data_IF_208439784803
#
_entry.id   IF_208439784803
#
_cell.length_a   1.000
_cell.length_b   1.000
_cell.length_c   1.000
_cell.angle_alpha   90.00
_cell.angle_beta   90.00
_cell.angle_gamma   90.00
#
_symmetry.space_group_name_H-M   'P 1'
#
loop_
_entity.id
_entity.type
_entity.pdbx_description
1 polymer ?
#
# COMPACT_ATOMS: atom_id res chain seq x y z
N UNK A 1 5.94 29.81 9.54
CA UNK A 1 7.82 30.25 10.09
C UNK A 1 8.41 29.68 11.05
N UNK A 2 7.80 29.95 12.54
CA UNK A 2 8.58 29.52 13.62
C UNK A 2 8.51 28.11 13.47
N UNK A 3 7.62 27.34 13.32
CA UNK A 3 8.24 25.34 13.13
C UNK A 3 9.59 25.42 11.98
N UNK A 4 9.38 26.13 11.00
CA UNK A 4 10.41 25.85 9.50
C UNK A 4 11.81 26.33 10.21
N UNK A 5 11.83 26.97 11.33
CA UNK A 5 13.65 27.35 11.95
C UNK A 5 14.15 26.32 12.72
N UNK A 6 13.05 25.89 13.98
CA UNK A 6 13.54 24.83 14.45
C UNK A 6 13.67 23.17 14.10
N UNK A 7 12.81 23.16 12.60
CA UNK A 7 13.69 21.75 12.14
C UNK A 7 14.70 22.29 11.21
N UNK A 8 15.18 23.00 10.84
CA UNK A 8 16.31 23.44 9.85
C UNK A 8 17.82 23.47 11.40
N UNK A 9 17.29 24.29 12.53
CA UNK A 9 18.31 23.95 13.57
C UNK A 9 18.47 22.60 13.43
N UNK A 10 17.67 22.01 13.95
CA UNK A 10 17.67 19.89 14.47
C UNK A 10 19.00 19.64 13.12
N UNK A 11 18.59 20.06 11.45
CA UNK A 11 19.21 18.90 10.71
C UNK A 11 20.44 19.48 11.15
N UNK A 12 20.64 20.97 11.29
CA UNK A 12 21.96 21.64 11.37
C UNK A 12 22.81 21.07 12.66
N UNK A 13 22.38 20.90 13.92
CA UNK A 13 22.94 20.03 15.07
C UNK A 13 23.14 18.89 14.47
N UNK A 14 22.21 18.14 14.03
CA UNK A 14 22.37 16.66 13.19
C UNK A 14 23.71 16.56 12.68
N UNK A 15 23.73 17.49 11.29
CA UNK A 15 24.87 17.31 10.86
C UNK A 15 26.17 17.70 11.37
N UNK A 16 26.59 18.91 12.56
CA UNK A 16 27.50 19.24 13.47
C UNK A 16 27.98 17.47 14.18
N UNK A 17 26.48 16.65 15.03
CA UNK A 17 27.42 15.52 14.94
C UNK A 17 27.34 14.51 14.61
N UNK A 18 27.52 14.26 13.39
CA UNK A 18 27.83 13.54 12.00
C UNK A 18 29.34 13.57 12.16
N UNK A 19 29.41 15.27 11.75
CA UNK A 19 31.11 15.52 11.60
C UNK A 19 32.12 14.78 12.34
N UNK A 20 31.70 15.07 13.92
CA UNK A 20 32.28 14.55 15.05
C UNK A 20 32.23 12.87 15.16
N UNK A 21 31.69 12.24 14.74
CA UNK A 21 31.67 10.76 14.84
C UNK A 21 31.69 10.13 13.31
N UNK A 22 32.45 10.52 12.58
CA UNK A 22 32.77 10.39 11.22
C UNK A 22 33.35 9.07 10.99
N UNK A 23 34.26 8.93 11.93
CA UNK A 23 35.53 7.54 12.21
C UNK A 23 34.81 6.44 12.69
N UNK A 24 33.67 6.40 13.13
CA UNK A 24 32.77 5.54 13.87
C UNK A 24 32.35 4.68 13.56
N UNK A 25 32.56 3.40 12.85
CA UNK A 25 31.90 2.43 12.01
C UNK A 25 30.66 2.04 11.66
N UNK A 26 30.49 2.10 13.21
CA UNK A 26 28.48 2.04 13.59
C UNK A 26 27.56 3.27 14.20
N UNK A 27 28.45 4.32 13.73
CA UNK A 27 27.85 5.38 13.88
C UNK A 27 26.57 5.48 13.22
N UNK A 28 25.44 5.46 13.10
CA UNK A 28 24.08 6.51 12.74
C UNK A 28 24.25 7.87 12.03
N UNK A 29 23.67 7.88 11.05
CA UNK A 29 24.47 9.33 10.27
C UNK A 29 22.97 10.22 10.19
N UNK A 30 22.79 11.03 11.26
CA UNK A 30 21.35 11.96 10.45
C UNK A 30 21.51 12.29 9.15
N UNK A 31 19.87 12.51 8.84
CA UNK A 31 19.60 13.34 7.69
C UNK A 31 20.03 14.18 7.27
N UNK A 32 20.29 15.26 8.51
CA UNK A 32 21.43 16.55 8.12
C UNK A 32 22.54 16.47 7.41
N UNK A 33 23.34 15.15 7.17
CA UNK A 33 24.47 14.85 6.78
C UNK A 33 23.90 14.67 4.94
N UNK A 34 23.03 13.89 4.82
CA UNK A 34 21.60 13.05 3.57
C UNK A 34 21.77 14.89 2.69
N UNK A 35 21.15 15.80 3.31
CA UNK A 35 20.49 17.15 2.56
C UNK A 35 21.82 17.48 2.39
N UNK A 36 23.34 17.93 2.94
CA UNK A 36 24.49 18.16 3.07
C UNK A 36 25.33 17.64 1.85
N UNK A 37 25.07 16.21 1.34
CA UNK A 37 25.96 15.18 0.30
C UNK A 37 24.68 15.33 -1.07
N UNK A 38 23.43 15.84 -0.56
CA UNK A 38 22.52 16.31 -1.45
C UNK A 38 23.22 17.93 -2.80
N UNK A 39 23.03 18.75 -1.45
CA UNK A 39 23.70 19.93 -2.00
C UNK A 39 24.97 19.60 -2.53
N UNK A 40 25.89 19.23 -2.03
CA UNK A 40 27.02 18.94 -2.94
C UNK A 40 26.76 18.28 -4.51
N UNK A 41 26.45 16.99 -4.13
CA UNK A 41 26.21 16.20 -5.14
C UNK A 41 25.40 17.31 -6.64
N UNK A 42 24.55 18.09 -6.13
CA UNK A 42 24.32 19.54 -7.19
C UNK A 42 24.95 20.25 -7.66
N UNK A 43 25.93 21.29 -6.60
CA UNK A 43 26.37 21.77 -6.79
C UNK A 43 28.30 21.71 -7.82
N UNK A 44 28.60 20.01 -7.88
CA UNK A 44 29.49 19.39 -7.86
C UNK A 44 29.53 19.42 -9.64
N UNK A 45 28.06 19.18 -9.86
CA UNK A 45 27.69 19.18 -11.40
C UNK A 45 28.04 21.12 -12.38
N UNK A 46 28.39 22.11 -11.34
CA UNK A 46 29.01 23.15 -11.90
C UNK A 46 30.30 23.69 -11.39
N UNK A 47 31.19 22.53 -11.33
CA UNK A 47 33.09 22.78 -10.43
C UNK A 47 33.28 23.65 -11.78
N UNK A 48 34.28 24.59 -10.69
CA UNK A 48 34.63 25.37 -11.54
C UNK A 48 33.95 27.11 -12.09
N UNK A 49 32.23 27.37 -12.18
CA UNK A 49 31.80 28.11 -11.81
C UNK A 49 31.48 28.43 -10.47
N UNK A 50 31.31 29.81 -9.92
CA UNK A 50 30.46 30.84 -9.11
C UNK A 50 29.18 29.87 -8.59
N UNK A 51 28.57 30.23 -7.49
CA UNK A 51 27.39 29.59 -7.20
C UNK A 51 26.49 30.91 -7.67
N UNK A 52 27.20 32.35 -7.24
CA UNK A 52 26.47 33.66 -7.88
C UNK A 52 26.43 32.83 -9.29
N UNK A 53 26.95 32.75 -10.41
CA UNK A 53 26.83 32.51 -11.85
C UNK A 53 25.27 31.97 -12.34
N UNK A 54 24.58 32.41 -13.65
CA UNK A 54 23.93 31.47 -14.07
C UNK A 54 22.95 30.19 -13.73
N UNK A 55 22.18 30.30 -13.60
CA UNK A 55 22.15 28.26 -13.59
C UNK A 55 21.15 28.09 -14.99
N UNK A 56 20.35 29.20 -15.18
CA UNK A 56 19.38 29.06 -15.95
C UNK A 56 18.46 29.79 -16.27
N UNK A 57 16.66 29.83 -17.00
CA UNK A 57 15.87 30.81 -16.57
C UNK A 57 14.79 29.61 -15.74
N UNK A 58 13.75 30.10 -14.78
CA UNK A 58 12.81 29.43 -14.03
C UNK A 58 11.58 29.38 -15.27
N UNK A 59 10.51 28.50 -14.62
CA UNK A 59 9.40 28.36 -15.18
C UNK A 59 8.54 29.39 -15.76
N UNK A 60 8.86 30.65 -15.08
CA UNK A 60 8.49 32.15 -14.85
C UNK A 60 9.24 33.15 -16.01
N UNK A 61 10.60 32.53 -16.82
CA UNK A 61 11.42 33.22 -17.57
C UNK A 61 12.38 34.36 -16.65
N UNK A 62 12.45 33.76 -15.38
CA UNK A 62 13.29 34.93 -14.56
C UNK A 62 14.93 34.24 -14.43
N UNK A 63 15.96 34.47 -14.73
CA UNK A 63 16.98 34.69 -14.37
C UNK A 63 17.60 33.89 -12.62
N UNK A 64 18.17 32.92 -12.57
CA UNK A 64 17.93 32.10 -11.13
C UNK A 64 20.02 31.73 -11.26
N UNK A 65 20.33 32.18 -10.07
CA UNK A 65 21.52 31.63 -9.81
C UNK A 65 21.67 30.38 -9.58
N UNK A 66 22.82 29.17 -9.10
CA UNK A 66 23.16 28.04 -8.93
C UNK A 66 22.84 28.33 -7.97
N UNK A 67 23.22 28.84 -6.84
CA UNK A 67 22.78 28.85 -5.29
C UNK A 67 21.15 28.96 -5.59
N UNK A 68 20.65 30.08 -5.91
CA UNK A 68 18.94 29.58 -5.42
C UNK A 68 18.59 28.34 -6.24
N UNK A 69 19.24 28.04 -7.24
CA UNK A 69 18.51 26.80 -7.66
C UNK A 69 18.62 25.28 -7.31
N UNK A 70 19.96 25.08 -6.14
CA UNK A 70 20.31 24.23 -5.23
C UNK A 70 19.65 24.33 -4.01
N UNK A 71 19.59 25.93 -3.36
CA UNK A 71 18.06 25.77 -2.62
C UNK A 71 16.92 25.15 -2.76
N UNK A 72 16.72 25.74 -4.35
CA UNK A 72 15.25 24.88 -4.55
C UNK A 72 15.12 23.39 -4.99
N UNK A 73 16.28 22.71 -5.01
CA UNK A 73 16.47 21.43 -5.04
C UNK A 73 16.12 20.77 -3.61
N UNK A 74 16.94 21.42 -2.88
CA UNK A 74 16.68 20.55 -1.24
C UNK A 74 15.29 20.75 -0.85
N UNK A 75 14.42 21.91 -0.58
CA UNK A 75 13.54 22.29 -0.61
C UNK A 75 12.45 21.37 -0.95
N UNK A 76 12.52 20.78 -2.32
CA UNK A 76 12.06 19.91 -3.07
C UNK A 76 11.80 18.87 -2.16
N UNK A 77 13.68 18.08 -1.51
CA UNK A 77 13.88 16.77 -1.16
C UNK A 77 13.20 16.67 0.36
N UNK A 78 13.13 18.49 1.20
CA UNK A 78 12.54 18.08 2.45
C UNK A 78 11.05 18.42 2.45
N UNK A 79 10.13 18.99 1.62
CA UNK A 79 9.08 18.51 1.46
C UNK A 79 8.33 17.19 1.36
N UNK A 80 9.41 16.43 0.67
CA UNK A 80 8.89 14.75 0.16
C UNK A 80 8.91 14.62 1.43
N UNK A 81 10.17 14.75 2.28
CA UNK A 81 10.28 14.11 3.68
C UNK A 81 8.96 14.47 4.28
N UNK A 82 8.87 15.81 4.69
CA UNK A 82 7.89 16.32 5.32
C UNK A 82 6.16 15.52 4.73
N UNK A 83 6.34 15.40 3.87
CA UNK A 83 4.89 14.33 3.48
C UNK A 83 4.75 13.22 3.57
N UNK A 84 6.22 12.45 3.61
CA UNK A 84 6.02 11.00 3.82
C UNK A 84 6.29 11.05 5.40
N UNK A 85 6.76 11.41 6.10
CA UNK A 85 6.16 11.23 8.06
C UNK A 85 5.32 11.85 7.97
N UNK A 86 4.34 13.06 7.55
CA UNK A 86 3.30 13.21 8.07
C UNK A 86 2.15 11.82 7.42
N UNK A 87 2.36 10.72 6.62
CA UNK A 87 1.42 9.76 6.43
C UNK A 87 2.34 8.87 7.39
N UNK A 88 3.35 8.71 7.89
CA UNK A 88 3.70 7.80 8.82
C UNK A 88 3.36 7.90 10.09
N UNK A 89 3.11 9.29 10.46
CA UNK A 89 2.31 10.04 11.77
C UNK A 89 0.67 9.39 11.60
N UNK A 90 0.34 9.25 10.58
CA UNK A 90 -1.22 9.07 9.93
C UNK A 90 -1.57 7.41 10.04
N UNK A 91 -0.79 6.20 10.39
CA UNK A 91 -0.71 5.23 10.54
C UNK A 91 -0.56 4.92 12.28
N UNK A 92 -2.00 5.23 12.44
CA UNK A 92 -2.78 4.86 13.62
C UNK A 92 -2.89 3.35 14.45
N UNK A 93 -1.14 2.93 14.97
CA UNK A 93 -1.81 1.74 15.45
C UNK A 93 -2.66 1.41 16.60
N UNK A 94 -3.63 2.36 16.98
CA UNK A 94 -4.66 1.94 17.83
C UNK A 94 -5.93 1.47 16.80
N UNK A 95 -6.07 1.91 15.88
CA UNK A 95 -7.29 1.08 15.07
C UNK A 95 -6.86 0.02 13.77
N UNK A 96 -7.31 -0.86 14.76
CA UNK A 96 -6.95 -2.28 13.69
C UNK A 96 -7.37 -2.78 12.77
N UNK A 97 -8.58 -1.71 12.31
CA UNK A 97 -8.72 -1.54 10.67
C UNK A 97 -8.45 -0.35 9.93
N UNK A 98 -7.80 -0.03 10.31
CA UNK A 98 -6.85 1.00 9.60
C UNK A 98 -5.02 0.22 9.06
N UNK A 99 -4.96 -0.75 9.92
CA UNK A 99 -3.51 -1.34 9.01
C UNK A 99 -3.78 -2.20 7.88
N UNK A 100 -2.98 -2.22 7.02
CA UNK A 100 -2.69 -3.17 6.50
C UNK A 100 -3.15 -4.83 6.72
N UNK A 101 -3.82 -5.32 5.95
CA UNK A 101 -4.17 -6.66 5.75
C UNK A 101 -3.04 -7.25 5.93
N UNK A 102 -3.10 -8.24 7.23
CA UNK A 102 -1.58 -9.25 7.29
C UNK A 102 -1.68 -9.99 6.46
N UNK A 103 -0.12 -9.85 5.59
CA UNK A 103 0.67 -10.56 4.78
C UNK A 103 -0.45 -12.33 4.62
N UNK A 104 -1.02 -12.73 3.71
CA UNK A 104 -1.34 -13.70 3.71
C UNK A 104 -0.41 -14.93 3.98
N UNK A 105 -0.79 -15.98 4.68
CA UNK A 105 0.20 -16.96 5.17
C UNK A 105 0.51 -17.95 3.99
N UNK A 106 1.44 -17.75 2.80
CA UNK A 106 1.32 -18.79 2.17
C UNK A 106 1.72 -20.40 2.15
N UNK A 107 2.54 -20.76 3.73
CA UNK A 107 3.43 -21.70 3.55
C UNK A 107 2.44 -22.36 4.76
N UNK A 108 1.74 -22.11 5.02
CA UNK A 108 0.54 -22.41 6.06
C UNK A 108 -0.64 -22.97 5.03
N UNK A 109 -0.94 -24.10 4.65
CA UNK A 109 -1.73 -24.95 3.96
C UNK A 109 -2.35 -25.49 5.19
N UNK A 110 -3.41 -24.18 5.90
CA UNK A 110 -4.27 -25.04 6.69
C UNK A 110 -5.09 -26.21 5.89
N UNK A 111 -5.17 -27.01 6.68
CA UNK A 111 -5.57 -28.39 6.07
C UNK A 111 -7.23 -28.28 5.79
N UNK A 112 -7.81 -27.93 4.89
CA UNK A 112 -9.24 -27.19 4.34
C UNK A 112 -10.17 -28.43 5.17
N UNK A 113 -10.47 -27.99 6.39
CA UNK A 113 -11.68 -29.12 7.16
C UNK A 113 -13.34 -28.46 6.65
N UNK A 114 -13.29 -29.29 5.38
CA UNK A 114 -14.39 -30.15 4.82
C UNK A 114 -15.98 -30.00 5.24
N UNK A 115 -15.70 -30.63 6.71
CA UNK A 115 -16.57 -31.11 7.90
C UNK A 115 -17.96 -30.29 7.54
N UNK A 116 -17.54 -28.92 7.69
CA UNK A 116 -18.94 -28.36 8.12
C UNK A 116 -20.00 -28.50 6.86
N UNK A 117 -19.12 -28.02 5.65
CA UNK A 117 -19.72 -28.70 4.09
C UNK A 117 -20.31 -29.84 3.78
N UNK A 118 -19.82 -30.68 4.63
CA UNK A 118 -20.73 -32.64 3.98
C UNK A 118 -21.71 -32.15 5.05
N UNK A 119 -21.70 -31.52 6.27
CA UNK A 119 -22.97 -31.41 6.92
C UNK A 119 -23.90 -30.73 6.31
N UNK A 120 -23.54 -29.90 5.87
CA UNK A 120 -24.65 -28.76 5.06
C UNK A 120 -25.09 -29.16 3.96
N UNK A 121 -24.18 -29.88 3.48
CA UNK A 121 -24.85 -31.15 1.78
C UNK A 121 -26.14 -32.01 2.21
N UNK A 122 -25.69 -32.50 3.52
CA UNK A 122 -27.00 -33.56 4.05
C UNK A 122 -28.18 -33.02 4.86
N UNK A 123 -27.55 -31.82 5.19
CA UNK A 123 -29.15 -31.30 5.87
C UNK A 123 -29.74 -30.65 4.69
N UNK A 124 -29.34 -29.94 3.84
CA UNK A 124 -30.02 -29.29 2.75
C UNK A 124 -30.62 -30.44 1.83
N UNK A 125 -30.23 -31.97 1.37
CA UNK A 125 -30.73 -32.43 1.17
C UNK A 125 -30.27 -32.15 -0.70
N UNK A 126 -29.27 -31.57 -1.08
CA UNK A 126 -29.07 -31.25 -2.60
C UNK A 126 -29.37 -32.31 -3.53
N UNK A 127 -30.35 -32.08 -4.51
CA UNK A 127 -30.05 -32.92 -5.90
C UNK A 127 -28.59 -33.02 -6.42
N UNK A 128 -28.49 -33.99 -7.34
CA UNK A 128 -26.61 -33.98 -7.89
C UNK A 128 -26.70 -32.59 -9.05
N UNK A 129 -27.50 -32.61 -9.77
CA UNK A 129 -27.82 -31.11 -10.07
C UNK A 129 -27.76 -29.92 -9.60
N UNK A 130 -28.00 -29.92 -8.31
CA UNK A 130 -27.68 -28.64 -7.83
C UNK A 130 -26.49 -28.98 -6.88
N UNK A 131 -25.83 -29.72 -6.59
CA UNK A 131 -24.52 -29.81 -6.26
C UNK A 131 -23.77 -29.53 -7.14
N UNK A 132 -24.03 -30.06 -8.57
CA UNK A 132 -23.12 -29.62 -9.32
C UNK A 132 -23.29 -28.29 -9.92
N UNK A 133 -24.46 -27.25 -10.06
CA UNK A 133 -24.27 -25.87 -9.73
C UNK A 133 -23.37 -25.31 -8.73
N UNK A 134 -23.82 -25.63 -7.94
CA UNK A 134 -22.89 -25.24 -6.49
C UNK A 134 -21.04 -25.13 -7.14
N UNK A 135 -20.76 -26.63 -6.94
CA UNK A 135 -19.12 -26.90 -7.48
C UNK A 135 -19.09 -25.70 -8.29
N UNK A 136 -19.51 -25.89 -9.71
CA UNK A 136 -19.43 -24.91 -10.78
C UNK A 136 -18.76 -23.43 -10.46
N UNK A 137 -19.73 -22.86 -9.40
CA UNK A 137 -19.30 -21.36 -8.63
C UNK A 137 -18.68 -21.77 -7.68
N UNK A 138 -18.24 -22.41 -7.00
CA UNK A 138 -16.97 -22.53 -5.98
C UNK A 138 -16.01 -22.57 -6.72
N UNK A 139 -15.52 -23.23 -7.82
CA UNK A 139 -14.45 -23.70 -8.94
C UNK A 139 -14.72 -21.75 -9.97
N UNK A 140 -15.48 -20.90 -9.05
CA UNK A 140 -14.87 -19.58 -10.02
C UNK A 140 -15.78 -19.61 -11.31
N UNK A 141 -17.00 -20.19 -11.60
CA UNK A 141 -17.49 -20.40 -13.10
C UNK A 141 -17.96 -19.47 -12.78
N UNK A 142 -18.29 -18.53 -14.34
CA UNK A 142 -19.18 -17.31 -15.11
C UNK A 142 -20.67 -18.22 -15.23
N UNK A 143 -21.71 -17.23 -15.38
CA UNK A 143 -22.95 -18.04 -15.26
C UNK A 143 -22.91 -18.93 -16.84
N UNK A 144 -22.69 -17.97 -17.72
CA UNK A 144 -22.49 -18.58 -19.19
C UNK A 144 -21.47 -20.09 -19.17
N UNK A 145 -20.46 -20.05 -18.67
CA UNK A 145 -19.58 -21.44 -18.50
C UNK A 145 -20.68 -22.82 -17.69
N UNK A 146 -20.75 -22.45 -16.56
CA UNK A 146 -21.77 -22.84 -16.18
C UNK A 146 -23.11 -23.97 -16.66
N UNK A 147 -23.75 -23.02 -17.83
CA UNK A 147 -24.88 -23.58 -18.75
C UNK A 147 -23.66 -24.29 -19.65
N UNK A 148 -22.89 -24.00 -19.98
CA UNK A 148 -22.23 -24.93 -20.96
C UNK A 148 -21.80 -26.28 -20.75
N UNK A 149 -21.50 -26.12 -19.72
CA UNK A 149 -20.57 -27.37 -18.63
C UNK A 149 -21.47 -27.95 -17.98
N UNK A 150 -23.07 -27.72 -17.36
CA UNK A 150 -24.15 -28.64 -17.42
C UNK A 150 -25.15 -29.12 -18.22
N UNK A 151 -25.54 -28.20 -19.77
CA UNK A 151 -25.76 -28.35 -20.67
C UNK A 151 -27.30 -27.97 -20.13
N UNK A 152 -27.48 -26.91 -19.44
CA UNK A 152 -28.91 -26.04 -18.52
C UNK A 152 -28.98 -25.02 -19.13
N UNK A 153 -30.20 -24.24 -19.38
CA UNK A 153 -30.83 -23.71 -19.44
C UNK A 153 -30.77 -22.12 -18.20
N UNK A 154 -31.01 -20.78 -19.00
CA UNK A 154 -30.50 -19.92 -17.59
C UNK A 154 -31.72 -20.42 -16.15
N UNK A 155 -32.97 -19.89 -16.88
CA UNK A 155 -34.27 -20.18 -15.78
C UNK A 155 -33.49 -21.26 -14.95
N UNK A 156 -33.25 -23.04 -15.45
CA UNK A 156 -32.79 -23.93 -14.60
C UNK A 156 -31.99 -23.56 -13.31
N UNK A 157 -31.19 -22.29 -13.71
CA UNK A 157 -30.14 -22.27 -12.79
C UNK A 157 -30.45 -21.37 -11.41
N UNK A 158 -31.71 -20.13 -12.21
CA UNK A 158 -32.49 -19.39 -11.18
C UNK A 158 -32.84 -19.97 -10.32
N UNK A 159 -33.70 -21.20 -11.18
CA UNK A 159 -34.94 -21.84 -10.25
C UNK A 159 -34.36 -22.93 -9.23
N UNK A 160 -33.20 -23.36 -9.44
CA UNK A 160 -32.41 -24.41 -8.46
C UNK A 160 -31.41 -23.95 -7.20
N UNK A 161 -30.79 -22.47 -7.99
CA UNK A 161 -30.31 -21.49 -6.96
C UNK A 161 -31.56 -21.11 -5.84
N UNK A 162 -32.57 -20.98 -6.31
CA UNK A 162 -33.50 -20.26 -5.43
C UNK A 162 -34.20 -21.85 -4.71
N UNK A 163 -34.16 -22.50 -5.03
CA UNK A 163 -34.44 -23.70 -4.31
C UNK A 163 -33.59 -23.85 -3.28
N UNK A 164 -32.22 -24.20 -3.07
CA UNK A 164 -31.41 -24.29 -2.63
C UNK A 164 -31.43 -23.06 -1.39
N UNK A 165 -31.84 -22.32 -1.74
CA UNK A 165 -31.63 -21.19 -0.65
C UNK A 165 -33.00 -21.38 0.24
N UNK A 166 -33.74 -21.09 -0.27
CA UNK A 166 -35.33 -21.68 0.51
C UNK A 166 -34.86 -22.56 1.29
N UNK A 167 -34.39 -24.17 1.06
CA UNK A 167 -34.01 -24.92 2.19
C UNK A 167 -33.19 -24.65 3.04
N UNK A 168 -32.12 -23.66 2.53
CA UNK A 168 -31.02 -22.94 3.38
C UNK A 168 -32.24 -21.96 4.53
N UNK A 169 -32.39 -21.11 4.59
CA UNK A 169 -33.47 -20.29 5.46
C UNK A 169 -34.68 -21.48 5.58
N UNK A 170 -34.71 -22.34 5.55
CA UNK A 170 -35.69 -23.55 6.15
C UNK A 170 -35.14 -23.98 7.55
N UNK A 171 -34.05 -24.46 7.19
CA UNK A 171 -33.17 -25.16 8.21
C UNK A 171 -32.13 -24.35 8.82
N UNK A 172 -31.93 -23.37 8.52
CA UNK A 172 -31.02 -22.31 9.33
C UNK A 172 -31.15 -20.65 9.01
N UNK A 173 -32.47 -20.74 9.10
CA UNK A 173 -32.53 -19.01 9.25
C UNK A 173 -33.97 -18.92 9.53
N UNK A 174 -34.27 -19.50 11.05
CA UNK A 174 -34.68 -19.09 11.97
C UNK A 174 -33.72 -18.54 13.49
N UNK A 175 -33.43 -17.39 13.28
CA UNK A 175 -32.77 -16.22 14.38
C UNK A 175 -32.37 -14.78 14.11
N UNK A 176 -33.54 -14.38 13.49
CA UNK A 176 -33.38 -12.71 13.94
C UNK A 176 -34.99 -12.51 14.60
#
# INVERSE_FOLDING_TARGET
>A
KKFDWQVADRYYIGLIKDLHHMGEVDYIVSDGYDIAQTAICFLCQFKGKKVSDSYGKDRKGIEITIKLACYRELDGILRRYRRNAQKTDEIDFTDYKALPMDPVNYYEYEQTNYSKYDELVEALKLSELELAILNCYMNGMVKSEVMAELGIGRGTIYHRKASIRRRYYEHYGALI
#
